data_IF_197153459873
#
_entry.id   IF_197153459873
#
_cell.length_a   1.000
_cell.length_b   1.000
_cell.length_c   1.000
_cell.angle_alpha   90.00
_cell.angle_beta   90.00
_cell.angle_gamma   90.00
#
_symmetry.space_group_name_H-M   'P 1'
#
loop_
_entity.id
_entity.type
_entity.pdbx_description
1 polymer ?
#
# COMPACT_ATOMS: atom_id res chain seq x y z
N UNK A 1 -12.23 -15.61 2.38
CA UNK A 1 -12.22 -16.05 4.19
C UNK A 1 -13.44 -15.70 4.94
N UNK A 2 -13.59 -14.17 5.03
CA UNK A 2 -15.13 -13.55 5.33
C UNK A 2 -16.06 -14.02 4.70
N UNK A 3 -16.15 -13.88 3.32
CA UNK A 3 -16.89 -14.60 2.50
C UNK A 3 -17.54 -15.86 2.89
N UNK A 4 -16.80 -16.76 3.09
CA UNK A 4 -16.65 -17.63 2.99
C UNK A 4 -17.28 -18.25 4.81
N UNK A 5 -16.82 -17.59 5.73
CA UNK A 5 -17.32 -17.39 7.01
C UNK A 5 -18.99 -17.06 7.25
N UNK A 6 -19.37 -16.28 6.17
CA UNK A 6 -20.45 -15.75 6.29
C UNK A 6 -21.60 -16.81 5.20
N UNK A 7 -20.81 -17.96 4.78
CA UNK A 7 -21.45 -18.74 4.02
C UNK A 7 -21.95 -20.34 4.54
N UNK A 8 -20.77 -20.33 5.74
CA UNK A 8 -20.72 -21.34 6.11
C UNK A 8 -21.29 -21.30 8.32
N UNK A 9 -21.45 -20.11 8.39
CA UNK A 9 -21.75 -19.70 9.76
C UNK A 9 -21.11 -19.92 10.81
N UNK A 10 -19.64 -20.75 10.47
CA UNK A 10 -18.77 -21.19 11.79
C UNK A 10 -17.24 -20.52 11.49
N UNK A 11 -17.16 -19.50 12.17
CA UNK A 11 -15.81 -18.73 12.13
C UNK A 11 -15.14 -19.38 13.25
N UNK A 12 -14.01 -19.93 12.96
CA UNK A 12 -12.60 -20.01 13.77
C UNK A 12 -11.68 -19.38 13.64
N UNK A 13 -11.67 -17.94 14.54
CA UNK A 13 -10.88 -17.02 15.34
C UNK A 13 -8.97 -17.92 15.02
N UNK A 14 -8.88 -19.27 15.16
CA UNK A 14 -7.71 -19.80 14.90
C UNK A 14 -7.54 -20.03 13.75
N UNK A 15 -7.99 -20.50 12.72
CA UNK A 15 -8.13 -20.85 11.33
C UNK A 15 -7.73 -19.60 10.82
N UNK A 16 -8.31 -18.59 10.74
CA UNK A 16 -8.28 -17.34 10.24
C UNK A 16 -6.76 -16.84 10.79
N UNK A 17 -6.41 -16.92 11.98
CA UNK A 17 -4.88 -16.42 12.15
C UNK A 17 -3.91 -16.93 12.06
N UNK A 18 -4.03 -18.00 11.45
CA UNK A 18 -2.87 -19.15 10.95
C UNK A 18 -2.76 -18.93 9.50
N UNK A 19 -3.99 -18.96 8.82
CA UNK A 19 -3.85 -18.45 7.30
C UNK A 19 -3.25 -17.21 7.49
N UNK A 20 -3.64 -16.62 8.05
CA UNK A 20 -2.93 -14.15 7.77
C UNK A 20 -1.34 -15.00 8.48
N UNK A 21 -1.28 -15.29 8.97
CA UNK A 21 0.17 -15.69 9.34
C UNK A 21 1.17 -16.52 8.02
N UNK A 22 0.25 -17.84 7.55
CA UNK A 22 1.16 -18.20 6.57
C UNK A 22 1.20 -17.45 5.36
N UNK A 23 0.03 -16.12 4.64
CA UNK A 23 -0.11 -15.01 3.77
C UNK A 23 1.24 -14.31 3.86
N UNK A 24 1.01 -13.82 5.77
CA UNK A 24 2.41 -12.81 5.61
C UNK A 24 3.55 -13.20 4.96
N UNK A 25 3.69 -14.23 6.03
CA UNK A 25 5.08 -15.25 5.94
C UNK A 25 5.77 -15.39 4.83
N UNK A 26 4.60 -15.81 4.02
CA UNK A 26 4.79 -16.34 2.37
C UNK A 26 4.80 -15.26 1.74
N UNK A 27 4.08 -14.16 1.72
CA UNK A 27 4.41 -12.90 0.93
C UNK A 27 6.00 -12.32 1.58
N UNK A 28 6.07 -12.75 2.27
CA UNK A 28 7.76 -12.27 2.61
C UNK A 28 8.61 -13.21 2.00
N UNK A 29 8.84 -14.30 2.23
CA UNK A 29 10.08 -15.18 1.22
C UNK A 29 9.48 -14.94 -0.17
N UNK A 30 8.52 -14.79 -0.46
CA UNK A 30 8.17 -14.38 -2.30
C UNK A 30 8.89 -13.02 -2.39
N UNK A 31 8.57 -11.89 -1.84
CA UNK A 31 9.28 -10.61 -1.81
C UNK A 31 10.78 -10.72 -1.76
N UNK A 32 11.14 -11.40 -0.94
CA UNK A 32 12.78 -11.46 -1.14
C UNK A 32 13.33 -12.27 -1.99
N UNK A 33 12.43 -13.14 -3.06
CA UNK A 33 13.08 -14.27 -3.42
C UNK A 33 12.97 -13.35 -5.07
N UNK A 34 11.68 -12.52 -4.81
CA UNK A 34 11.76 -11.47 -6.85
C UNK A 34 12.66 -10.50 -6.19
N UNK A 35 13.22 -10.63 -4.90
CA UNK A 35 14.29 -9.04 -5.23
C UNK A 35 15.46 -9.53 -5.35
N UNK A 36 16.15 -10.82 -5.04
CA UNK A 36 17.15 -11.22 -5.80
C UNK A 36 16.96 -11.58 -7.37
N UNK A 37 15.97 -12.37 -7.53
CA UNK A 37 15.65 -12.63 -9.09
C UNK A 37 16.38 -11.28 -10.05
N UNK A 38 15.17 -10.30 -9.60
CA UNK A 38 15.54 -8.77 -10.37
C UNK A 38 17.09 -8.77 -9.96
N UNK A 39 17.62 -8.89 -8.80
CA UNK A 39 18.97 -8.35 -8.69
C UNK A 39 20.24 -9.15 -10.20
N UNK A 40 19.75 -10.48 -9.32
CA UNK A 40 20.78 -11.57 -10.70
C UNK A 40 20.46 -10.56 -12.28
N UNK A 41 19.04 -10.70 -12.66
CA UNK A 41 18.59 -10.23 -13.79
C UNK A 41 19.16 -8.99 -14.45
N UNK A 42 19.57 -8.11 -13.33
CA UNK A 42 19.73 -6.51 -14.08
C UNK A 42 21.09 -6.82 -13.75
N UNK A 43 22.03 -7.79 -12.98
CA UNK A 43 23.55 -8.22 -13.32
C UNK A 43 23.82 -8.66 -14.73
N UNK A 44 23.07 -9.88 -14.81
CA UNK A 44 23.12 -10.21 -16.35
C UNK A 44 23.06 -9.25 -17.12
N UNK A 45 21.76 -8.42 -17.10
CA UNK A 45 21.66 -7.19 -18.34
C UNK A 45 23.35 -6.42 -18.16
N UNK A 46 23.99 -6.10 -17.84
CA UNK A 46 25.03 -5.16 -17.65
C UNK A 46 26.01 -6.08 -18.11
N UNK A 47 26.38 -7.46 -17.65
CA UNK A 47 26.85 -7.78 -18.09
C UNK A 47 26.81 -8.35 -19.77
N UNK A 48 25.99 -8.13 -20.76
CA UNK A 48 25.57 -8.78 -21.84
C UNK A 48 25.64 -7.20 -22.80
N UNK A 49 26.09 -6.07 -21.84
CA UNK A 49 26.33 -4.45 -22.08
C UNK A 49 24.59 -4.19 -23.00
N UNK A 50 23.81 -4.82 -22.45
CA UNK A 50 22.63 -4.40 -22.84
C UNK A 50 21.49 -3.53 -22.16
N UNK A 51 22.18 -2.80 -21.54
CA UNK A 51 21.76 -2.10 -19.77
C UNK A 51 21.33 -0.87 -21.04
N UNK A 52 20.26 -0.38 -21.83
CA UNK A 52 19.66 1.18 -21.92
C UNK A 52 18.86 1.13 -21.18
N UNK A 53 18.66 2.60 -20.84
CA UNK A 53 17.54 3.43 -20.07
C UNK A 53 16.48 2.90 -19.98
N UNK A 54 15.72 2.62 -21.16
CA UNK A 54 14.67 1.56 -21.19
C UNK A 54 13.90 -0.09 -20.97
N UNK A 55 15.42 -0.55 -21.14
CA UNK A 55 15.43 -1.60 -20.52
C UNK A 55 15.41 -1.81 -18.58
N UNK A 56 15.88 -0.69 -18.22
CA UNK A 56 15.78 -1.29 -16.76
C UNK A 56 14.42 -0.38 -16.46
N UNK A 57 13.99 1.01 -17.19
CA UNK A 57 12.54 0.87 -16.86
C UNK A 57 11.59 0.31 -16.67
N UNK A 58 11.80 -0.89 -17.93
CA UNK A 58 10.66 -2.01 -18.24
C UNK A 58 10.56 -3.04 -16.86
N UNK A 59 12.34 -3.08 -16.65
CA UNK A 59 12.41 -3.89 -15.64
C UNK A 59 11.77 -3.67 -14.20
N UNK A 60 12.07 -2.13 -14.00
CA UNK A 60 11.17 -1.30 -12.79
C UNK A 60 9.67 -1.61 -12.79
N UNK A 61 9.55 -1.16 -13.62
CA UNK A 61 7.85 -1.55 -13.96
C UNK A 61 7.29 -2.59 -13.92
N UNK A 62 7.65 -3.80 -14.41
CA UNK A 62 7.52 -4.87 -14.65
C UNK A 62 7.55 -5.88 -12.99
N UNK A 63 8.48 -5.71 -12.41
CA UNK A 63 8.77 -6.35 -10.91
C UNK A 63 7.61 -6.13 -10.22
N UNK A 64 7.06 -4.93 -9.49
CA UNK A 64 5.77 -5.18 -8.66
C UNK A 64 5.02 -5.94 -9.41
N UNK A 65 4.96 -5.96 -10.06
CA UNK A 65 3.57 -6.58 -11.22
C UNK A 65 3.45 -8.07 -11.22
N UNK A 66 4.74 -8.32 -11.62
CA UNK A 66 5.01 -9.88 -11.59
C UNK A 66 5.31 -10.51 -10.03
N UNK A 67 6.22 -9.50 -8.87
CA UNK A 67 5.88 -10.06 -7.70
C UNK A 67 4.82 -10.30 -7.40
N UNK A 68 3.64 -8.99 -7.69
CA UNK A 68 2.27 -9.87 -7.28
C UNK A 68 1.58 -10.92 -7.65
N UNK A 69 1.54 -10.93 -9.33
CA UNK A 69 0.99 -12.08 -10.11
C UNK A 69 1.48 -13.27 -9.02
N UNK A 70 3.02 -13.70 -9.19
CA UNK A 70 3.71 -14.98 -8.57
C UNK A 70 3.03 -15.19 -7.13
N UNK A 71 3.30 -14.47 -6.36
CA UNK A 71 2.73 -14.07 -4.98
C UNK A 71 1.21 -14.44 -5.07
N UNK A 72 0.20 -14.34 -5.28
CA UNK A 72 -1.03 -14.81 -5.54
C UNK A 72 -1.20 -16.07 -5.93
N UNK A 73 -0.40 -16.24 -7.37
CA UNK A 73 -0.32 -18.00 -7.77
C UNK A 73 -0.04 -18.80 -6.38
N UNK A 74 0.86 -18.50 -5.44
CA UNK A 74 1.25 -19.36 -4.45
C UNK A 74 -0.02 -19.30 -3.51
N UNK A 75 -0.75 -18.44 -3.69
CA UNK A 75 -1.73 -18.04 -2.55
C UNK A 75 -1.06 -17.41 -1.63
N UNK A 76 -0.45 -16.53 -1.28
CA UNK A 76 0.42 -16.05 -0.35
C UNK A 76 -0.10 -14.22 -0.97
N UNK A 77 0.06 -13.34 0.42
CA UNK A 77 -0.38 -11.82 0.14
C UNK A 77 0.55 -11.45 -0.71
N UNK A 78 0.16 -11.00 -2.10
CA UNK A 78 0.79 -10.20 -3.10
C UNK A 78 1.20 -8.86 -2.77
N UNK A 79 0.60 -8.09 -2.04
CA UNK A 79 1.07 -6.74 -1.60
C UNK A 79 1.68 -6.50 -0.30
N UNK A 80 2.28 -7.68 0.56
CA UNK A 80 3.16 -8.07 1.06
C UNK A 80 4.47 -8.39 0.16
N UNK A 81 4.33 -8.93 -0.49
CA UNK A 81 5.06 -9.79 -1.39
C UNK A 81 6.02 -8.10 -2.53
N UNK A 82 5.52 -7.11 -3.00
CA UNK A 82 5.51 -6.05 -3.41
C UNK A 82 5.54 -5.37 -2.15
N UNK A 83 5.78 -4.99 -1.23
CA UNK A 83 6.57 -3.78 -0.52
C UNK A 83 7.63 -4.89 -0.24
N UNK A 84 7.88 -6.12 0.31
CA UNK A 84 9.11 -6.20 0.48
C UNK A 84 10.02 -6.44 -0.09
N UNK A 85 9.81 -6.59 -1.41
CA UNK A 85 10.92 -6.79 -2.92
C UNK A 85 10.68 -5.08 -3.00
N UNK A 86 10.26 -4.30 -2.93
CA UNK A 86 10.51 -2.46 -3.31
C UNK A 86 11.64 -1.92 -1.91
N UNK A 87 11.38 -2.25 -0.74
CA UNK A 87 12.10 -2.17 0.52
C UNK A 87 13.36 -2.47 0.39
N UNK A 88 13.49 -3.87 0.04
CA UNK A 88 14.93 -4.51 -0.32
C UNK A 88 15.75 -3.67 -1.70
N UNK A 89 15.19 -3.19 -2.53
CA UNK A 89 15.56 -2.77 -3.74
C UNK A 89 16.20 -1.61 -3.47
N UNK A 90 15.45 -1.01 -2.54
CA UNK A 90 15.22 0.94 -1.68
C UNK A 90 16.79 0.98 -0.94
N UNK A 91 16.75 -0.41 0.03
CA UNK A 91 17.83 -0.02 0.79
C UNK A 91 19.44 -0.36 0.08
N UNK A 92 19.47 -0.55 -1.07
CA UNK A 92 20.36 -0.75 -1.54
C UNK A 92 21.61 0.42 -2.61
N UNK A 93 20.93 1.77 -2.65
CA UNK A 93 21.60 3.00 -3.30
C UNK A 93 22.61 3.30 -2.54
N UNK A 94 23.61 2.53 -2.61
CA UNK A 94 25.00 2.99 -1.89
C UNK A 94 25.87 3.60 -2.97
N UNK A 95 26.08 3.04 -4.31
CA UNK A 95 27.08 3.55 -5.44
C UNK A 95 26.25 3.91 -6.40
N UNK A 96 25.95 5.32 -6.66
CA UNK A 96 25.46 5.98 -8.00
C UNK A 96 26.42 5.92 -8.89
N UNK A 97 26.11 5.06 -10.25
CA UNK A 97 26.84 5.66 -11.13
C UNK A 97 25.99 6.61 -12.63
N UNK A 98 26.65 7.31 -12.99
CA UNK A 98 26.47 8.30 -13.56
C UNK A 98 24.94 7.92 -14.77
N UNK A 99 24.93 6.60 -14.88
CA UNK A 99 23.92 5.53 -15.95
C UNK A 99 22.72 5.89 -14.62
N UNK A 100 22.71 4.82 -13.68
CA UNK A 100 22.10 5.09 -12.25
C UNK A 100 21.43 6.30 -12.07
N UNK A 101 22.28 7.03 -12.00
CA UNK A 101 21.74 8.80 -11.87
C UNK A 101 20.53 9.33 -13.09
N UNK A 102 20.72 8.77 -14.18
CA UNK A 102 19.89 9.03 -15.43
C UNK A 102 18.55 8.41 -15.40
N UNK A 103 18.89 6.98 -14.84
CA UNK A 103 17.54 6.15 -14.88
C UNK A 103 17.13 6.38 -14.00
N UNK A 104 17.27 6.62 -12.45
CA UNK A 104 16.49 7.80 -11.39
C UNK A 104 15.49 8.78 -11.82
N UNK A 105 16.22 9.67 -12.69
CA UNK A 105 15.16 11.07 -13.00
C UNK A 105 14.70 10.32 -14.06
N UNK A 106 14.55 9.67 -14.82
CA UNK A 106 13.40 9.32 -15.96
C UNK A 106 12.45 8.53 -15.14
N UNK A 107 12.96 7.38 -13.81
CA UNK A 107 12.15 6.86 -13.37
C UNK A 107 11.42 7.46 -12.44
N UNK A 108 11.59 8.60 -11.84
CA UNK A 108 10.75 9.50 -11.06
C UNK A 108 9.37 10.41 -12.00
N UNK A 109 10.00 10.30 -12.98
CA UNK A 109 8.80 10.97 -14.14
C UNK A 109 8.33 10.00 -14.57
N UNK A 110 8.11 8.71 -14.71
CA UNK A 110 7.62 7.73 -14.82
C UNK A 110 6.42 7.38 -13.91
N UNK A 111 6.79 7.16 -12.87
CA UNK A 111 6.16 7.16 -11.95
C UNK A 111 5.45 8.01 -11.05
N UNK A 112 5.86 9.37 -11.24
CA UNK A 112 4.60 9.94 -10.95
C UNK A 112 3.39 10.16 -12.42
N UNK A 113 3.93 9.47 -13.45
CA UNK A 113 2.94 10.08 -14.28
C UNK A 113 2.11 8.58 -13.77
N UNK A 114 2.44 7.11 -13.61
CA UNK A 114 1.63 6.06 -13.46
C UNK A 114 0.95 6.76 -11.93
N UNK A 115 1.51 7.02 -11.27
CA UNK A 115 1.01 7.44 -9.81
C UNK A 115 -0.43 8.22 -10.11
N UNK A 116 -0.27 9.10 -10.89
CA UNK A 116 -1.35 9.80 -11.61
C UNK A 116 -2.52 8.59 -11.97
N UNK A 117 -2.07 8.30 -13.63
CA UNK A 117 -3.06 7.35 -13.78
C UNK A 117 -3.55 6.40 -12.73
N UNK A 118 -2.92 5.90 -12.14
CA UNK A 118 -3.59 5.20 -11.23
C UNK A 118 -4.76 5.42 -10.28
N UNK A 119 -4.26 6.61 -9.46
CA UNK A 119 -5.20 7.32 -8.03
C UNK A 119 -6.39 7.96 -9.38
N UNK A 120 -6.04 8.19 -10.50
CA UNK A 120 -7.55 8.54 -11.36
C UNK A 120 -8.49 7.23 -11.94
N UNK A 121 -7.63 6.28 -11.95
CA UNK A 121 -8.43 4.63 -12.23
C UNK A 121 -9.02 4.01 -11.15
N UNK A 122 -8.76 4.32 -10.00
CA UNK A 122 -9.01 4.09 -8.42
C UNK A 122 -10.47 5.26 -7.95
N UNK A 123 -10.49 6.62 -8.34
CA UNK A 123 -11.51 7.29 -8.34
C UNK A 123 -12.77 7.10 -9.22
N UNK A 124 -12.37 6.30 -10.54
CA UNK A 124 -13.20 6.41 -11.02
C UNK A 124 -13.96 4.51 -11.34
N UNK A 125 -13.25 3.83 -10.43
CA UNK A 125 -14.11 2.00 -10.16
C UNK A 125 -14.25 2.79 -8.73
N UNK A 126 -14.36 3.15 -7.80
CA UNK A 126 -14.97 3.92 -6.43
C UNK A 126 -16.08 4.26 -6.91
N UNK A 127 -16.17 5.45 -7.81
CA UNK A 127 -17.12 5.61 -8.27
C UNK A 127 -18.09 4.62 -8.98
N UNK A 128 -17.69 3.87 -9.91
CA UNK A 128 -18.39 2.91 -10.39
C UNK A 128 -19.55 2.14 -9.17
N UNK A 129 -18.27 1.46 -8.72
CA UNK A 129 -18.58 0.96 -6.91
C UNK A 129 -19.67 1.58 -6.66
N UNK A 130 -19.61 2.36 -5.94
CA UNK A 130 -20.34 3.22 -5.08
C UNK A 130 -22.27 3.20 -5.94
N UNK A 131 -22.07 3.33 -7.01
CA UNK A 131 -23.44 3.04 -7.82
C UNK A 131 -23.71 1.90 -7.63
N UNK A 132 -23.27 0.71 -7.77
CA UNK A 132 -23.27 -0.69 -7.56
C UNK A 132 -23.75 -1.13 -6.21
N UNK A 133 -23.64 -0.20 -5.24
CA UNK A 133 -23.64 -1.08 -3.78
C UNK A 133 -24.53 0.09 -3.58
N UNK A 134 -24.98 1.55 -3.36
CA UNK A 134 -25.98 2.26 -3.31
C UNK A 134 -27.04 1.77 -3.81
N UNK A 135 -27.53 1.83 -4.96
CA UNK A 135 -28.61 0.92 -5.65
C UNK A 135 -29.76 0.09 -4.99
N UNK A 136 -29.28 -1.21 -4.60
CA UNK A 136 -29.79 -2.25 -3.78
C UNK A 136 -30.12 -1.72 -2.63
N UNK A 137 -29.08 -1.05 -1.68
CA UNK A 137 -29.32 -0.94 -0.32
C UNK A 137 -30.25 0.15 -0.19
N UNK A 138 -30.73 1.49 -1.07
CA UNK A 138 -31.16 2.34 -1.17
C UNK A 138 -32.61 2.11 -1.55
N UNK A 139 -33.09 0.84 -2.44
CA UNK A 139 -33.93 0.93 -2.50
C UNK A 139 -34.78 -0.56 -1.94
N UNK A 140 -34.32 -1.27 -1.04
CA UNK A 140 -34.22 -1.76 0.02
C UNK A 140 -35.70 -1.85 1.10
N UNK A 141 -36.64 -2.03 1.14
CA UNK A 141 -37.59 -2.03 2.23
C UNK A 141 -36.88 -2.68 3.60
N UNK A 142 -36.05 -3.14 4.12
CA UNK A 142 -35.31 -3.65 5.15
C UNK A 142 -35.27 -2.20 5.93
N UNK A 143 -33.99 -1.75 4.86
CA UNK A 143 -33.37 -1.22 5.86
C UNK A 143 -33.58 0.72 6.17
N UNK A 144 -33.94 0.94 7.24
CA UNK A 144 -34.21 2.60 7.65
C UNK A 144 -32.84 3.47 6.97
N UNK A 145 -32.74 4.46 5.90
CA UNK A 145 -31.92 4.77 5.18
C UNK A 145 -31.46 6.16 6.12
N UNK A 146 -31.88 6.34 7.03
CA UNK A 146 -31.64 7.38 7.66
C UNK A 146 -30.40 6.36 9.07
N UNK A 147 -30.64 5.15 9.41
CA UNK A 147 -29.93 4.29 10.38
C UNK A 147 -28.64 4.29 9.91
N UNK A 148 -28.85 3.70 8.10
CA UNK A 148 -27.37 4.04 7.09
C UNK A 148 -26.84 4.62 7.18
N UNK A 149 -26.97 6.23 6.94
CA UNK A 149 -26.66 7.67 6.86
C UNK A 149 -25.93 7.52 8.49
N UNK A 150 -26.36 7.74 9.32
CA UNK A 150 -25.95 7.47 10.36
C UNK A 150 -24.60 6.51 10.85
N UNK A 151 -24.64 5.26 10.18
CA UNK A 151 -23.94 4.26 10.72
C UNK A 151 -22.58 4.69 10.00
N UNK A 152 -22.86 5.12 8.32
CA UNK A 152 -22.14 5.48 7.72
C UNK A 152 -21.14 7.52 8.26
N UNK A 153 -21.82 7.68 8.89
CA UNK A 153 -21.00 8.82 9.44
C UNK A 153 -20.18 8.53 10.36
N UNK A 154 -21.06 7.70 11.61
CA UNK A 154 -20.27 6.97 12.71
C UNK A 154 -18.87 6.04 12.42
N UNK A 155 -19.24 5.74 11.36
CA UNK A 155 -17.73 5.06 10.94
C UNK A 155 -16.83 5.48 10.28
N UNK A 156 -16.90 6.37 9.74
CA UNK A 156 -16.11 7.58 9.09
C UNK A 156 -15.53 8.52 10.70
N UNK A 157 -16.10 8.90 11.34
CA UNK A 157 -15.84 10.01 12.44
C UNK A 157 -15.01 8.84 13.23
N UNK A 158 -15.45 7.34 13.40
CA UNK A 158 -14.07 6.01 14.17
C UNK A 158 -12.79 6.13 13.42
N UNK A 159 -12.98 5.96 12.40
CA UNK A 159 -11.61 5.63 11.71
C UNK A 159 -10.69 7.15 11.33
N UNK A 160 -11.63 8.19 11.96
CA UNK A 160 -10.94 9.38 11.44
C UNK A 160 -10.28 9.87 13.45
N UNK A 161 -11.14 9.61 14.30
CA UNK A 161 -11.11 9.61 15.68
C UNK A 161 -9.19 8.38 16.38
N UNK A 162 -9.33 7.25 15.66
CA UNK A 162 -8.39 6.26 15.82
C UNK A 162 -6.97 6.67 14.72
N UNK A 163 -7.51 7.11 13.64
CA UNK A 163 -6.53 7.77 12.99
C UNK A 163 -5.54 8.81 13.63
N UNK A 164 -5.96 9.43 14.22
CA UNK A 164 -6.11 11.02 15.26
C UNK A 164 -5.41 10.71 16.58
N UNK A 165 -5.59 9.52 16.96
CA UNK A 165 -5.33 8.80 18.18
C UNK A 165 -3.90 7.93 17.84
N UNK A 166 -3.64 7.68 16.72
CA UNK A 166 -2.35 6.97 16.45
C UNK A 166 -1.66 7.51 16.17
N UNK A 167 -1.72 8.95 15.41
CA UNK A 167 -0.67 9.82 15.04
C UNK A 167 -0.41 10.70 16.13
N UNK A 168 -0.92 11.08 17.58
CA UNK A 168 -0.68 11.19 18.30
C UNK A 168 0.14 10.60 19.48
N UNK A 169 0.03 9.26 19.45
CA UNK A 169 0.63 8.45 20.14
C UNK A 169 1.94 8.31 19.62
N UNK A 170 1.77 8.17 18.25
CA UNK A 170 3.32 8.39 17.53
C UNK A 170 3.94 9.85 17.78
N UNK A 171 3.50 10.87 17.95
CA UNK A 171 4.09 12.17 18.56
C UNK A 171 4.38 12.16 19.83
N UNK A 172 3.57 11.88 20.55
CA UNK A 172 4.20 11.41 22.01
C UNK A 172 5.19 10.49 22.12
N UNK A 173 5.09 9.40 21.82
CA UNK A 173 6.36 8.38 21.93
C UNK A 173 7.64 9.07 21.60
N UNK A 174 7.44 9.66 20.48
CA UNK A 174 8.95 10.42 19.72
C UNK A 174 9.02 11.71 20.14
N UNK A 175 8.54 12.25 21.15
CA UNK A 175 8.19 13.05 21.92
C UNK A 175 9.24 13.08 23.20
N UNK A 176 8.57 12.36 24.18
CA UNK A 176 9.30 11.55 25.10
C UNK A 176 10.55 11.27 24.90
N UNK A 177 11.64 11.23 23.72
CA UNK A 177 12.75 11.66 23.84
C UNK A 177 13.58 12.30 22.90
N UNK A 178 12.88 13.47 22.85
CA UNK A 178 13.04 15.09 22.45
C UNK A 178 12.85 16.12 23.02
N UNK A 179 12.36 16.18 24.36
CA UNK A 179 11.66 17.23 25.11
C UNK A 179 11.70 18.69 24.63
N UNK A 180 10.68 18.00 23.53
CA UNK A 180 9.92 19.40 23.16
C UNK A 180 8.30 19.76 23.35
N UNK A 181 8.04 20.71 23.61
CA UNK A 181 6.91 21.72 24.24
C UNK A 181 5.30 21.15 23.22
N UNK A 182 4.47 20.20 24.27
CA UNK A 182 3.40 19.25 23.80
C UNK A 182 2.39 20.61 22.82
N UNK A 183 2.52 21.78 23.19
CA UNK A 183 1.15 22.40 22.29
C UNK A 183 1.21 22.71 21.00
N UNK A 184 2.34 22.80 20.38
CA UNK A 184 2.46 22.50 18.94
C UNK A 184 1.93 21.22 18.11
N UNK A 185 2.31 19.70 18.92
CA UNK A 185 2.12 18.94 18.53
C UNK A 185 0.70 18.27 18.44
N UNK A 186 -0.13 19.46 18.83
CA UNK A 186 -1.93 19.36 18.72
C UNK A 186 -2.21 20.02 17.09
N UNK A 187 -1.74 20.80 16.96
CA UNK A 187 -1.55 21.54 15.36
C UNK A 187 -1.02 20.69 14.36
N UNK A 188 -0.02 19.93 14.47
CA UNK A 188 0.41 18.95 13.76
C UNK A 188 0.04 18.19 13.44
N UNK A 189 -0.20 16.92 14.64
CA UNK A 189 -1.42 16.00 14.40
C UNK A 189 -2.53 16.22 14.14
N UNK A 190 -3.50 17.22 14.14
CA UNK A 190 -4.47 17.47 13.71
C UNK A 190 -4.70 17.55 12.00
N UNK A 191 -3.36 18.50 11.33
CA UNK A 191 -3.16 18.59 10.15
C UNK A 191 -2.55 17.67 9.51
N UNK A 192 -1.91 16.53 10.01
CA UNK A 192 -1.50 15.39 9.69
C UNK A 192 -2.99 14.64 9.53
N UNK A 193 -3.65 14.45 10.74
CA UNK A 193 -4.62 13.66 10.64
C UNK A 193 -5.79 13.98 9.24
N UNK A 194 -6.32 15.15 8.61
CA UNK A 194 -6.85 16.23 8.29
C UNK A 194 -6.18 15.72 6.48
N UNK A 195 -4.78 16.25 6.47
CA UNK A 195 -4.36 15.83 5.13
C UNK A 195 -4.39 14.81 4.45
N UNK A 196 -4.46 13.63 5.14
CA UNK A 196 -4.70 12.52 4.50
C UNK A 196 -3.54 11.87 4.20
N UNK A 197 -3.25 10.68 3.53
CA UNK A 197 -2.76 10.11 2.75
C UNK A 197 -1.64 10.96 2.00
N UNK A 198 -1.79 11.69 1.48
CA UNK A 198 -0.93 12.33 0.26
C UNK A 198 0.14 13.22 1.01
N UNK A 199 0.14 13.85 2.09
CA UNK A 199 1.14 14.29 2.67
C UNK A 199 2.38 13.67 2.81
N UNK A 200 2.17 12.20 3.45
CA UNK A 200 3.61 10.90 3.33
C UNK A 200 4.20 10.85 2.19
N UNK A 201 3.65 11.34 0.92
CA UNK A 201 4.58 10.81 -0.21
C UNK A 201 5.12 12.09 -0.51
N UNK A 202 5.20 13.62 -0.39
CA UNK A 202 5.48 14.77 -1.03
C UNK A 202 6.80 15.23 0.11
N UNK A 203 6.87 13.99 1.27
CA UNK A 203 8.32 14.62 1.59
C UNK A 203 9.50 13.34 1.87
N UNK A 204 9.17 12.51 0.71
CA UNK A 204 10.17 11.61 0.50
C UNK A 204 10.87 11.80 -1.19
#
# INVERSE_FOLDING_TARGET
MALAALATGSFSLGEAGISLGISIIGGFAVGILTAFVNRWLQTLLLSVRASDIASELLLELSLPLLTFFLAEELHVSGIIAVVVSGILKASRFKHITLLEARVDTVSHTVWNTVNFILNGSVFVILGMELEMIAKPILSSPIYNNLLLVVSVFLLTTLLFLIRFVMVYLFYWFRTARLKKSLRNYLKDALLLTFSGVKLSLIHI
#
